data_IF_650799376207
#
_entry.id   IF_650799376207
#
_cell.length_a   1.000
_cell.length_b   1.000
_cell.length_c   1.000
_cell.angle_alpha   90.00
_cell.angle_beta   90.00
_cell.angle_gamma   90.00
#
_symmetry.space_group_name_H-M   'P 1'
#
loop_
_entity.id
_entity.type
_entity.pdbx_description
1 polymer ?
#
# COMPACT_ATOMS: atom_id res chain seq x y z
N UNK A 1 9.13 25.48 3.84
CA UNK A 1 8.69 24.77 2.78
C UNK A 1 8.36 22.84 2.88
N UNK A 2 7.63 22.97 4.38
CA UNK A 2 6.01 23.14 4.59
C UNK A 2 5.05 22.79 3.57
N UNK A 3 5.29 21.35 3.85
CA UNK A 3 4.07 20.13 3.27
C UNK A 3 3.98 18.53 3.68
N UNK A 4 4.38 19.30 5.36
CA UNK A 4 3.84 18.35 5.95
C UNK A 4 2.27 18.07 6.22
N UNK A 5 1.52 18.68 5.96
CA UNK A 5 -0.33 18.74 5.67
C UNK A 5 -0.41 17.70 4.75
N UNK A 6 -0.67 16.27 5.06
CA UNK A 6 -2.50 16.20 4.61
C UNK A 6 -2.02 14.22 5.30
N UNK A 7 -1.67 14.00 6.22
CA UNK A 7 -2.39 12.37 6.66
C UNK A 7 -2.83 12.61 7.91
N UNK A 8 -3.09 13.43 8.91
CA UNK A 8 -4.13 13.19 10.02
C UNK A 8 -5.71 12.35 9.39
N UNK A 9 -5.18 11.04 9.24
CA UNK A 9 -6.22 10.50 9.12
C UNK A 9 -6.02 9.67 10.41
N UNK A 10 -7.24 9.66 11.27
CA UNK A 10 -7.48 9.12 12.38
C UNK A 10 -7.33 7.46 12.33
N UNK A 11 -6.44 7.09 12.27
CA UNK A 11 -5.92 4.98 11.68
C UNK A 11 -5.41 4.29 12.94
N UNK A 12 -6.11 3.05 12.96
CA UNK A 12 -5.87 2.26 13.24
C UNK A 12 -4.69 1.77 12.73
N UNK A 13 -3.15 2.44 13.32
CA UNK A 13 -2.17 2.01 12.78
C UNK A 13 -2.30 0.33 13.24
N UNK A 14 -1.44 -0.41 12.19
CA UNK A 14 -1.06 -1.50 12.55
C UNK A 14 0.37 -1.77 13.40
N UNK A 15 0.10 -3.01 13.73
CA UNK A 15 1.41 -3.55 14.67
C UNK A 15 2.57 -2.74 14.06
N UNK A 16 2.66 -2.97 12.36
CA UNK A 16 3.55 -2.57 11.51
C UNK A 16 3.83 -1.33 10.97
N UNK A 17 3.04 -0.44 11.63
CA UNK A 17 3.11 1.37 11.39
C UNK A 17 2.21 1.31 10.34
N UNK A 18 1.20 0.37 9.63
CA UNK A 18 0.96 0.83 8.36
C UNK A 18 -0.56 1.34 8.85
N UNK A 19 -1.00 2.54 7.95
CA UNK A 19 -2.11 3.07 8.24
C UNK A 19 -3.57 2.13 7.35
N UNK A 20 -4.65 2.80 7.34
CA UNK A 20 -5.89 1.90 7.17
C UNK A 20 -5.50 2.01 5.48
N UNK A 21 -5.06 3.13 4.25
CA UNK A 21 -4.77 3.26 3.08
C UNK A 21 -4.09 2.17 2.30
N UNK A 22 -2.72 2.02 3.54
CA UNK A 22 -1.73 0.83 3.07
C UNK A 22 -2.14 -0.45 3.32
N UNK A 23 -2.73 -0.81 4.65
CA UNK A 23 -3.48 -1.95 4.53
C UNK A 23 -4.28 -2.19 3.98
N UNK A 24 -5.22 -1.43 2.96
CA UNK A 24 -6.21 -1.53 2.18
C UNK A 24 -5.51 -1.67 0.75
N UNK A 25 -4.95 -1.03 0.52
CA UNK A 25 -3.66 -1.13 -0.81
C UNK A 25 -3.01 -2.57 -0.49
N UNK A 26 -2.34 -3.27 0.18
CA UNK A 26 -1.86 -4.76 0.44
C UNK A 26 -2.91 -5.57 0.64
N UNK A 27 -4.02 -5.49 0.72
CA UNK A 27 -5.57 -6.59 1.09
C UNK A 27 -5.83 -6.26 -0.93
N UNK A 28 -5.86 -5.49 -1.12
CA UNK A 28 -6.57 -5.51 -2.64
C UNK A 28 -5.34 -6.34 -3.27
N UNK A 29 -4.13 -5.97 -3.35
CA UNK A 29 -2.57 -6.60 -4.30
C UNK A 29 -2.58 -7.78 -4.06
N UNK A 30 -3.28 -8.70 -2.87
CA UNK A 30 -3.06 -9.91 -1.70
C UNK A 30 -3.71 -10.97 -3.03
N UNK A 31 -5.12 -10.63 -3.11
CA UNK A 31 -6.26 -11.20 -4.18
C UNK A 31 -5.44 -11.38 -5.60
N UNK A 32 -4.25 -11.20 -5.87
CA UNK A 32 -3.85 -11.40 -7.66
C UNK A 32 -2.39 -11.40 -7.56
N UNK A 33 -1.91 -11.53 -6.06
CA UNK A 33 -0.34 -11.42 -5.96
C UNK A 33 0.66 -9.94 -6.75
N UNK A 34 -0.29 -9.47 -8.55
CA UNK A 34 -0.04 -8.61 -9.02
C UNK A 34 -0.83 -8.15 -9.81
N UNK A 35 -0.92 -6.63 -9.78
CA UNK A 35 -2.08 -5.64 -10.37
C UNK A 35 -1.06 -4.38 -10.98
N UNK A 36 -1.73 -4.09 -12.30
CA UNK A 36 -1.41 -2.84 -12.90
C UNK A 36 -1.97 -1.91 -11.60
N UNK A 37 -0.61 -0.79 -11.66
CA UNK A 37 -1.55 0.80 -10.92
C UNK A 37 -2.35 1.54 -11.43
N UNK A 38 -3.09 1.11 -12.28
CA UNK A 38 -3.81 2.01 -12.50
C UNK A 38 -5.49 0.87 -12.31
N UNK A 39 -5.26 -0.08 -11.92
CA UNK A 39 -6.39 -0.70 -11.48
C UNK A 39 -6.75 -0.81 -9.84
N UNK A 40 -4.94 -1.18 -9.41
CA UNK A 40 -5.41 -0.27 -8.10
C UNK A 40 -5.47 0.75 -7.19
N UNK A 41 -5.46 2.11 -8.50
CA UNK A 41 -5.95 3.54 -8.38
C UNK A 41 -7.25 3.45 -8.30
N UNK A 42 -7.73 2.52 -9.32
CA UNK A 42 -9.51 2.30 -9.29
C UNK A 42 -10.18 1.79 -8.31
N UNK A 43 -9.31 0.69 -7.37
CA UNK A 43 -10.15 -0.22 -6.33
C UNK A 43 -10.12 0.65 -4.92
N UNK A 44 -9.07 1.57 -5.08
CA UNK A 44 -8.70 2.65 -3.60
C UNK A 44 -9.30 3.85 -3.57
N UNK A 45 -9.81 3.99 -5.19
CA UNK A 45 -10.52 5.29 -5.60
C UNK A 45 -10.15 6.41 -5.07
N UNK A 46 -8.38 6.30 -5.58
CA UNK A 46 -7.50 7.28 -5.34
C UNK A 46 -6.60 7.53 -6.70
N UNK A 47 -5.90 8.97 -6.91
CA UNK A 47 -5.06 8.95 -8.32
C UNK A 47 -4.05 8.45 -8.10
N UNK A 48 -3.55 7.45 -9.33
CA UNK A 48 -2.77 7.06 -9.33
C UNK A 48 -1.03 7.81 -8.91
N UNK A 49 -1.10 8.83 -9.55
CA UNK A 49 -0.29 9.73 -8.43
C UNK A 49 -0.45 9.59 -7.13
N UNK A 50 -0.73 9.74 -7.00
CA UNK A 50 -1.35 10.11 -4.99
C UNK A 50 -0.67 8.66 -4.32
N UNK A 51 -0.85 7.86 -5.09
CA UNK A 51 -0.23 6.31 -4.44
C UNK A 51 0.84 6.04 -5.15
N UNK A 52 1.27 6.44 -6.05
CA UNK A 52 2.88 6.59 -6.10
C UNK A 52 3.68 7.31 -5.40
N UNK A 53 3.56 8.85 -5.06
CA UNK A 53 4.09 10.28 -4.50
C UNK A 53 4.00 9.83 -2.96
N UNK A 54 2.77 9.10 -2.39
CA UNK A 54 2.22 9.25 -0.83
C UNK A 54 2.37 7.85 -0.28
N UNK A 55 2.10 6.58 -1.27
CA UNK A 55 1.69 5.53 -0.75
C UNK A 55 2.71 4.20 -0.96
N UNK A 56 3.10 4.19 -2.04
CA UNK A 56 3.76 3.05 -2.47
C UNK A 56 5.71 3.59 -1.72
N UNK A 57 6.23 5.04 -1.31
CA UNK A 57 7.53 4.82 -0.83
C UNK A 57 7.60 4.27 0.12
N UNK A 58 6.78 4.28 0.82
CA UNK A 58 7.01 3.33 3.00
C UNK A 58 7.16 1.91 2.12
N UNK A 59 5.94 1.60 1.07
CA UNK A 59 5.50 -0.06 1.25
C UNK A 59 6.95 -0.65 -0.09
N UNK A 60 7.18 -0.18 -0.61
CA UNK A 60 8.55 -0.27 -1.44
C UNK A 60 10.00 -0.43 0.07
N UNK A 61 10.09 0.75 0.87
CA UNK A 61 11.41 0.61 1.63
C UNK A 61 11.22 -0.11 2.35
N UNK A 62 9.82 -0.81 2.98
CA UNK A 62 9.82 -1.63 4.36
C UNK A 62 9.95 -3.02 3.28
N UNK A 63 9.75 -3.07 1.78
CA UNK A 63 10.10 -4.12 1.06
C UNK A 63 8.72 -5.45 1.25
N UNK A 64 7.72 -4.79 1.61
CA UNK A 64 5.96 -5.26 1.33
C UNK A 64 5.01 -5.25 -0.25
N UNK A 65 6.33 -4.51 -0.46
CA UNK A 65 5.86 -4.35 -2.42
C UNK A 65 7.20 -4.52 -3.22
N UNK A 66 6.91 -4.96 -4.08
CA UNK A 66 8.10 -4.41 -5.35
C UNK A 66 7.09 -4.03 -6.89
N UNK A 67 8.07 -3.28 -7.54
CA UNK A 67 7.38 -2.66 -8.91
C UNK A 67 8.25 -3.30 -9.89
N UNK A 68 7.03 -3.19 -11.08
CA UNK A 68 8.13 -3.89 -12.37
C UNK A 68 6.60 -3.00 -13.75
N UNK A 69 7.83 -1.86 -14.16
CA UNK A 69 7.54 -0.80 -15.04
C UNK A 69 5.69 -0.51 -13.95
N UNK A 70 4.85 -0.63 -15.12
CA UNK A 70 3.56 -0.58 -14.03
C UNK A 70 2.73 -1.42 -13.48
N UNK A 71 3.37 -2.37 -13.28
CA UNK A 71 3.06 -3.74 -12.22
C UNK A 71 3.43 -3.51 -10.87
N UNK A 72 2.65 -3.84 -9.83
CA UNK A 72 2.74 -3.74 -8.51
C UNK A 72 2.84 -5.47 -8.17
N UNK A 73 4.00 -6.09 -7.44
CA UNK A 73 3.78 -7.44 -7.35
C UNK A 73 4.32 -7.06 -5.68
N UNK A 74 3.24 -8.02 -5.10
CA UNK A 74 3.16 -8.25 -3.53
C UNK A 74 4.40 -9.22 -3.10
N UNK A 75 5.26 -8.67 -2.65
CA UNK A 75 6.59 -9.61 -1.89
C UNK A 75 5.79 -10.43 -0.55
N UNK A 76 6.88 -11.56 -0.35
CA UNK A 76 6.31 -12.58 0.57
C UNK A 76 6.37 -11.76 2.00
N UNK A 77 7.30 -10.75 1.87
CA UNK A 77 6.73 -9.60 3.22
C UNK A 77 5.49 -9.19 3.94
N UNK A 78 5.12 -8.88 2.46
CA UNK A 78 3.79 -8.04 2.28
C UNK A 78 2.53 -9.32 2.56
N UNK A 79 2.68 -10.21 2.01
CA UNK A 79 1.59 -11.81 2.26
C UNK A 79 1.57 -11.99 3.86
N UNK A 80 2.85 -12.55 4.26
CA UNK A 80 2.71 -12.74 5.41
C UNK A 80 2.50 -11.45 6.16
N UNK A 81 2.73 -10.40 6.21
CA UNK A 81 2.03 -9.12 6.89
C UNK A 81 0.53 -9.48 6.69
N UNK A 82 -0.29 -9.61 6.21
CA UNK A 82 -1.89 -9.49 5.95
C UNK A 82 -2.05 -11.23 6.33
N UNK A 83 -1.41 -12.06 6.63
CA UNK A 83 -1.92 -13.44 6.99
C UNK A 83 -1.33 -12.94 8.70
N UNK A 84 -0.48 -12.53 9.01
CA UNK A 84 -0.36 -12.62 10.76
C UNK A 84 -1.26 -11.58 11.17
N UNK A 85 -1.96 -10.52 10.40
CA UNK A 85 -2.94 -9.42 10.54
C UNK A 85 -4.14 -10.13 11.59
N UNK A 86 -4.63 -11.05 10.78
CA UNK A 86 -5.65 -11.99 11.17
C UNK A 86 -5.83 -12.94 12.76
N UNK A 87 -4.93 -12.82 13.87
CA UNK A 87 -5.16 -13.44 14.71
C UNK A 87 -5.12 -12.30 16.15
#
# INVERSE_FOLDING_TARGET
LDHVQQAFVLSDIDAQGLDSLEQSYLQILSETNTLPLNVLASRLGLPARTIQEVVEPYLLQEGFLSKEGSLRILTQKGEKHIQGSSV
#
